data_IF_522473849225
#
_entry.id   IF_522473849225
#
_cell.length_a   1.000
_cell.length_b   1.000
_cell.length_c   1.000
_cell.angle_alpha   90.00
_cell.angle_beta   90.00
_cell.angle_gamma   90.00
#
_symmetry.space_group_name_H-M   'P 1'
#
loop_
_entity.id
_entity.type
_entity.pdbx_description
1 polymer ?
#
# COMPACT_ATOMS: atom_id res chain seq x y z
N UNK A 1 -2.66 14.28 -7.88
CA UNK A 1 -2.09 13.28 -8.42
C UNK A 1 -2.53 12.05 -7.39
N UNK A 2 -2.29 10.69 -7.74
CA UNK A 2 -2.79 9.95 -6.41
C UNK A 2 -2.15 8.75 -7.12
N UNK A 3 -2.13 7.72 -5.95
CA UNK A 3 -1.34 6.31 -5.89
C UNK A 3 -1.47 5.44 -6.88
N UNK A 4 -2.70 5.56 -7.14
CA UNK A 4 -2.95 4.47 -8.61
C UNK A 4 -3.39 4.92 -9.90
N UNK A 5 -3.23 6.45 -10.38
CA UNK A 5 -2.31 6.78 -11.49
C UNK A 5 -2.00 6.52 -12.05
N UNK A 6 -1.90 5.24 -13.19
CA UNK A 6 -0.76 5.18 -13.61
C UNK A 6 0.09 6.10 -14.62
N UNK A 7 1.21 6.08 -14.87
CA UNK A 7 2.20 6.60 -15.34
C UNK A 7 3.16 5.92 -16.29
N UNK A 8 3.41 5.20 -17.58
CA UNK A 8 3.92 4.21 -17.97
C UNK A 8 5.42 3.81 -17.16
N UNK A 9 6.08 5.11 -17.09
CA UNK A 9 7.78 5.01 -16.31
C UNK A 9 7.72 5.49 -15.36
N UNK A 10 7.09 5.41 -14.48
CA UNK A 10 6.82 5.87 -12.54
C UNK A 10 6.05 4.52 -12.23
N UNK A 11 7.04 4.05 -11.42
CA UNK A 11 6.47 3.39 -10.30
C UNK A 11 6.18 4.20 -9.16
N UNK A 12 5.12 4.35 -8.54
CA UNK A 12 5.02 5.29 -7.64
C UNK A 12 4.84 4.48 -5.94
N UNK A 13 4.99 5.32 -4.57
CA UNK A 13 5.89 4.71 -3.56
C UNK A 13 4.51 4.96 -2.99
N UNK A 14 4.31 3.94 -1.96
CA UNK A 14 3.51 4.25 -0.73
C UNK A 14 4.37 3.56 0.17
N UNK A 15 4.27 4.47 1.47
CA UNK A 15 4.72 4.14 2.82
C UNK A 15 3.58 3.28 3.43
N UNK A 16 3.24 2.31 4.39
CA UNK A 16 2.70 1.80 5.26
C UNK A 16 2.99 2.14 6.71
N UNK A 17 1.70 1.87 7.50
CA UNK A 17 2.28 1.67 8.98
C UNK A 17 2.43 2.57 9.72
N UNK A 18 2.29 4.11 9.35
CA UNK A 18 2.76 5.44 9.99
C UNK A 18 1.90 5.91 11.47
N UNK A 19 2.29 5.82 12.71
CA UNK A 19 2.47 6.35 13.67
C UNK A 19 3.35 7.13 14.85
N UNK A 20 4.00 7.87 14.55
CA UNK A 20 4.38 9.18 14.52
C UNK A 20 4.55 10.14 13.48
N UNK A 21 4.63 11.56 14.09
CA UNK A 21 3.94 12.81 13.68
C UNK A 21 6.15 12.77 12.81
N UNK A 22 7.05 12.43 13.13
CA UNK A 22 8.58 12.62 12.95
C UNK A 22 8.78 12.11 11.56
N UNK A 23 7.62 10.98 11.20
CA UNK A 23 8.17 9.83 11.06
C UNK A 23 7.34 9.97 9.39
N UNK A 24 5.87 10.61 9.53
CA UNK A 24 5.46 11.70 9.03
C UNK A 24 5.91 12.73 7.84
N UNK A 25 6.76 13.12 9.01
CA UNK A 25 7.50 14.65 8.14
C UNK A 25 8.57 13.89 7.49
N UNK A 26 9.28 13.19 7.89
CA UNK A 26 10.12 12.63 7.52
C UNK A 26 10.02 11.64 5.62
N UNK A 27 9.18 11.58 5.44
CA UNK A 27 8.12 10.92 4.47
C UNK A 27 7.64 12.02 3.37
N UNK A 28 7.56 12.75 3.91
CA UNK A 28 6.59 14.24 3.17
C UNK A 28 7.78 15.11 2.80
N UNK A 29 9.37 15.15 3.09
CA UNK A 29 10.48 16.06 3.01
C UNK A 29 10.74 14.54 2.03
N UNK A 30 10.47 13.71 1.51
CA UNK A 30 10.96 12.65 0.82
C UNK A 30 10.23 12.59 -0.68
N UNK A 31 8.84 13.14 -0.50
CA UNK A 31 8.41 13.34 -1.95
C UNK A 31 7.52 11.68 -2.18
N UNK A 32 7.24 10.92 -1.18
CA UNK A 32 6.18 9.83 -1.34
C UNK A 32 5.19 10.11 -2.20
N UNK A 33 4.28 9.01 -2.49
CA UNK A 33 2.97 9.66 -2.80
C UNK A 33 1.98 9.09 -2.51
N UNK A 34 2.15 8.47 -1.20
CA UNK A 34 1.09 8.06 -0.54
C UNK A 34 1.89 7.20 0.81
N UNK A 35 0.57 7.88 2.27
CA UNK A 35 1.02 7.35 3.29
C UNK A 35 -0.05 6.61 3.88
N UNK A 36 0.43 5.52 4.47
CA UNK A 36 -0.86 4.12 5.08
C UNK A 36 -1.21 4.22 6.73
N UNK A 37 -1.83 4.03 6.84
CA UNK A 37 -2.58 4.56 8.34
C UNK A 37 -3.38 3.45 8.89
N UNK A 38 -2.72 2.55 9.94
CA UNK A 38 -3.58 1.17 10.25
C UNK A 38 -4.22 1.21 11.05
N UNK A 39 -5.90 0.68 10.77
CA UNK A 39 -6.95 0.94 11.44
C UNK A 39 -7.35 -0.68 12.11
N UNK A 40 -6.70 -1.31 12.07
CA UNK A 40 -6.41 -2.71 12.82
C UNK A 40 -6.07 -3.19 14.21
N UNK A 41 -6.31 -3.07 15.10
CA UNK A 41 -6.13 -2.86 16.78
C UNK A 41 -4.67 -3.72 17.43
N UNK A 42 -5.27 -5.63 16.48
CA UNK A 42 -4.17 -6.17 16.73
C UNK A 42 -2.43 -5.90 16.53
N UNK A 43 -2.50 -4.69 14.99
CA UNK A 43 -1.39 -4.96 14.29
C UNK A 43 -0.52 -3.76 15.58
N UNK A 44 0.85 -3.92 15.60
CA UNK A 44 1.98 -3.00 16.19
C UNK A 44 1.71 -1.51 15.61
N UNK A 45 1.23 -1.50 14.49
CA UNK A 45 1.01 -0.20 13.47
C UNK A 45 -0.07 0.33 13.72
N UNK A 46 -0.92 -0.08 14.62
CA UNK A 46 -2.38 1.05 14.68
C UNK A 46 -2.05 2.07 14.86
N UNK A 47 -3.39 2.74 14.77
CA UNK A 47 -3.86 4.61 14.90
C UNK A 47 -4.86 4.98 14.89
N UNK A 48 -5.36 5.26 16.32
CA UNK A 48 -6.18 5.90 16.33
C UNK A 48 -7.27 6.33 15.19
N UNK A 49 -8.38 6.67 15.11
CA UNK A 49 -8.89 7.89 14.02
C UNK A 49 -8.25 9.12 14.26
N UNK A 50 -8.48 10.10 15.59
CA UNK A 50 -7.84 10.35 16.05
C UNK A 50 -6.12 11.18 15.81
N UNK A 51 -5.66 9.89 16.12
CA UNK A 51 -4.25 10.02 16.04
C UNK A 51 -3.62 9.78 14.57
N UNK A 52 -4.38 9.37 13.71
CA UNK A 52 -4.38 9.32 12.23
C UNK A 52 -5.06 10.53 11.88
N UNK A 53 -6.28 10.82 12.18
CA UNK A 53 -6.68 12.76 11.87
C UNK A 53 -5.33 13.59 11.83
N UNK A 54 -4.42 13.86 12.79
CA UNK A 54 -3.49 14.70 13.34
C UNK A 54 -2.49 14.28 12.36
N UNK A 55 -1.85 13.46 12.30
CA UNK A 55 -1.15 12.60 11.56
C UNK A 55 -1.08 13.29 9.64
N UNK A 56 -2.54 12.76 9.33
CA UNK A 56 -2.50 13.41 7.85
C UNK A 56 -2.96 14.73 7.61
N UNK A 57 -2.72 15.41 8.85
CA UNK A 57 -2.63 17.24 8.55
C UNK A 57 -1.72 17.57 8.87
N UNK A 58 -0.52 16.47 8.70
CA UNK A 58 1.00 17.09 7.93
C UNK A 58 1.33 16.78 6.65
N UNK A 59 0.68 15.75 6.23
CA UNK A 59 0.21 15.61 4.48
C UNK A 59 0.39 16.83 3.33
N UNK A 60 1.05 17.35 2.97
CA UNK A 60 0.61 17.96 1.77
C UNK A 60 -0.45 17.61 0.81
N UNK A 61 -1.42 18.64 0.63
CA UNK A 61 -2.21 17.79 -0.80
C UNK A 61 -1.78 17.09 -2.27
N UNK A 62 -2.29 16.43 -2.33
CA UNK A 62 -1.44 15.67 -3.42
C UNK A 62 -1.21 14.44 -3.29
N UNK A 63 -0.58 14.29 -2.00
CA UNK A 63 -0.12 12.66 -1.68
C UNK A 63 -1.51 12.56 -0.81
N UNK A 64 -1.45 10.87 -1.30
CA UNK A 64 -2.83 9.99 -0.55
C UNK A 64 -2.42 9.57 0.35
N UNK A 65 -3.42 9.73 1.60
CA UNK A 65 -3.82 9.64 2.98
C UNK A 65 -4.59 7.91 2.49
N UNK A 66 -4.00 6.58 3.29
CA UNK A 66 -4.69 5.38 2.72
C UNK A 66 -5.55 4.74 4.20
N UNK A 67 -6.07 4.61 3.98
CA UNK A 67 -7.14 3.59 5.10
C UNK A 67 -7.06 2.71 5.54
N UNK A 68 -5.83 1.98 6.10
CA UNK A 68 -6.04 0.14 5.86
C UNK A 68 -6.79 -0.30 6.91
N UNK A 69 -8.09 -1.35 7.00
CA UNK A 69 -8.93 -1.95 7.35
C UNK A 69 -8.40 -3.44 7.53
N UNK A 70 -9.07 -4.07 8.06
CA UNK A 70 -9.51 -5.52 8.09
C UNK A 70 -10.21 -5.97 9.11
N UNK A 71 -11.60 -6.40 8.01
CA UNK A 71 -13.22 -7.18 8.58
C UNK A 71 -13.49 -5.93 9.27
N UNK A 72 -13.48 -4.76 9.15
CA UNK A 72 -14.06 -3.46 9.66
C UNK A 72 -15.64 -3.50 10.32
N UNK A 73 -15.75 -3.35 11.98
CA UNK A 73 -17.36 -3.18 11.95
C UNK A 73 -17.89 -1.88 11.55
N UNK A 74 -18.82 -1.87 11.26
CA UNK A 74 -19.78 -0.64 11.12
C UNK A 74 -19.12 0.10 12.08
N UNK A 75 -19.61 0.41 13.28
CA UNK A 75 -18.97 1.38 13.72
C UNK A 75 -17.45 2.00 13.90
N UNK A 76 -16.59 0.61 13.33
CA UNK A 76 -15.45 1.29 13.01
C UNK A 76 -14.93 2.42 11.83
N UNK A 77 -16.14 1.73 10.80
CA UNK A 77 -15.76 2.40 9.77
C UNK A 77 -16.63 3.53 9.89
N UNK A 78 -18.12 3.96 10.62
CA UNK A 78 -18.09 5.36 10.72
C UNK A 78 -17.17 6.30 11.55
N UNK A 79 -16.42 5.55 12.52
CA UNK A 79 -15.59 6.05 13.23
C UNK A 79 -14.73 6.94 12.54
N UNK A 80 -13.69 5.87 11.13
CA UNK A 80 -13.01 6.29 10.36
C UNK A 80 -13.55 7.30 9.39
N UNK A 81 -14.20 7.13 9.17
CA UNK A 81 -15.23 8.33 8.12
C UNK A 81 -15.52 9.82 8.68
N UNK A 82 -15.89 9.57 9.90
CA UNK A 82 -16.57 10.83 10.63
C UNK A 82 -15.38 11.61 11.02
N UNK A 83 -13.99 11.08 11.04
CA UNK A 83 -12.69 11.73 11.75
C UNK A 83 -11.41 12.12 10.55
N UNK A 84 -11.42 11.24 10.03
CA UNK A 84 -9.71 10.76 8.91
C UNK A 84 -10.40 11.01 7.88
N UNK A 85 -9.01 12.43 6.95
CA UNK A 85 -9.77 13.17 6.11
C UNK A 85 -8.81 11.72 4.94
N UNK A 86 -9.19 10.93 4.91
CA UNK A 86 -8.31 9.87 3.83
C UNK A 86 -9.24 9.80 2.23
N UNK A 87 -8.19 9.51 1.45
CA UNK A 87 -8.26 10.13 -0.02
C UNK A 87 -8.68 8.35 -0.85
N UNK A 88 -8.20 7.37 -0.10
CA UNK A 88 -8.01 5.62 -0.53
C UNK A 88 -7.88 4.93 1.06
N UNK A 89 -9.33 4.03 0.44
CA UNK A 89 -9.53 2.69 1.38
C UNK A 89 -8.65 1.33 0.89
N UNK A 90 -7.99 0.50 1.77
CA UNK A 90 -6.99 -0.63 1.60
C UNK A 90 -7.89 -1.51 2.51
N UNK A 91 -8.54 -2.52 2.27
CA UNK A 91 -8.56 -3.66 2.34
C UNK A 91 -8.34 -4.62 2.40
N UNK A 92 -7.71 -4.64 3.85
CA UNK A 92 -6.53 -6.21 3.75
C UNK A 92 -7.02 -7.48 4.13
N UNK A 93 -8.29 -7.17 5.05
CA UNK A 93 -8.88 -8.50 5.62
C UNK A 93 -9.73 -9.35 4.52
N UNK A 94 -10.90 -10.22 4.69
CA UNK A 94 -11.35 -11.56 3.96
C UNK A 94 -12.93 -10.53 3.28
N UNK A 95 -12.88 -9.34 3.33
CA UNK A 95 -13.87 -8.56 3.09
C UNK A 95 -14.71 -8.76 1.55
N UNK A 96 -16.00 -9.01 1.55
CA UNK A 96 -16.63 -9.50 -0.01
C UNK A 96 -16.30 -8.14 -0.75
N UNK A 97 -16.39 -8.18 -1.92
CA UNK A 97 -16.19 -6.46 -2.65
C UNK A 97 -17.53 -6.55 -2.48
N UNK A 98 -19.18 -6.79 -2.54
CA UNK A 98 -20.29 -5.66 -1.82
C UNK A 98 -19.68 -5.35 -0.78
N UNK A 99 -19.03 -5.95 0.19
CA UNK A 99 -18.78 -5.11 1.28
C UNK A 99 -17.96 -3.87 1.72
N UNK A 100 -16.99 -4.01 0.66
CA UNK A 100 -15.83 -3.13 -0.14
C UNK A 100 -16.57 -2.01 -0.61
N UNK A 101 -17.38 -2.15 -1.55
CA UNK A 101 -17.73 -1.01 -2.18
C UNK A 101 -19.24 -0.06 -1.31
N UNK A 102 -19.78 -0.74 -0.24
CA UNK A 102 -20.62 -0.61 0.82
C UNK A 102 -19.70 0.49 1.77
N UNK A 103 -18.65 0.01 2.25
CA UNK A 103 -17.77 0.93 2.83
C UNK A 103 -16.78 2.07 2.16
N UNK A 104 -16.83 1.93 0.96
CA UNK A 104 -16.19 2.63 0.20
C UNK A 104 -17.34 3.67 -0.54
N UNK A 105 -18.29 3.97 -0.54
CA UNK A 105 -19.25 4.84 -0.57
C UNK A 105 -18.57 5.21 -2.07
N UNK A 106 -18.30 5.58 -3.11
CA UNK A 106 -17.29 6.10 -4.48
C UNK A 106 -16.37 7.04 -4.02
N UNK A 107 -15.78 6.26 -3.25
CA UNK A 107 -14.03 6.38 -2.84
C UNK A 107 -13.33 5.99 -3.72
N UNK A 108 -12.52 6.18 -4.15
CA UNK A 108 -11.16 5.00 -4.42
C UNK A 108 -10.89 3.58 -3.14
N UNK A 109 -10.68 2.62 -4.06
CA UNK A 109 -10.28 1.49 -2.83
C UNK A 109 -9.69 0.61 -3.50
N UNK A 110 -8.56 -0.37 -2.67
CA UNK A 110 -7.71 -1.45 -3.29
C UNK A 110 -8.07 -2.40 -2.64
N UNK A 111 -8.27 -4.01 -3.04
CA UNK A 111 -8.10 -5.10 -2.45
C UNK A 111 -6.75 -5.53 -2.08
N UNK A 112 -6.18 -6.04 -0.94
CA UNK A 112 -5.21 -6.84 -0.89
C UNK A 112 -5.42 -8.27 -1.55
N UNK A 113 -4.53 -9.24 -2.19
CA UNK A 113 -4.07 -10.35 -2.56
C UNK A 113 -3.12 -10.85 -1.70
N UNK A 114 -3.58 -11.70 -0.57
CA UNK A 114 -2.77 -12.38 -0.26
C UNK A 114 -2.19 -13.57 -1.14
N UNK A 115 -0.55 -13.75 -1.55
CA UNK A 115 -0.62 -14.17 -2.59
C UNK A 115 0.21 -15.58 -1.79
N UNK A 116 0.13 -16.95 -2.66
CA UNK A 116 0.11 -18.05 -1.98
C UNK A 116 0.35 -19.65 -3.22
N UNK A 117 0.96 -20.75 -3.12
CA UNK A 117 0.62 -21.22 -4.28
C UNK A 117 -0.79 -21.45 -4.42
N UNK A 118 -1.17 -22.02 -5.47
CA UNK A 118 -2.43 -22.43 -5.89
C UNK A 118 -3.50 -21.13 -5.93
N UNK A 119 -3.01 -19.73 -5.55
CA UNK A 119 -3.95 -18.07 -5.52
C UNK A 119 -4.00 -17.95 -7.28
N UNK A 120 -5.50 -17.67 -7.15
CA UNK A 120 -6.00 -17.73 -8.79
C UNK A 120 -6.17 -15.93 -8.67
N UNK A 121 -5.21 -15.42 -9.37
CA UNK A 121 -5.21 -13.97 -9.47
C UNK A 121 -6.37 -13.69 -10.54
N UNK A 122 -6.83 -14.67 -11.57
CA UNK A 122 -7.41 -13.95 -12.86
C UNK A 122 -9.03 -14.07 -11.47
N UNK A 123 -9.66 -15.36 -11.16
CA UNK A 123 -10.77 -14.94 -10.29
C UNK A 123 -10.74 -14.05 -9.08
N UNK A 124 -9.97 -13.71 -9.04
CA UNK A 124 -9.68 -12.47 -7.41
C UNK A 124 -10.41 -11.05 -8.36
N UNK A 125 -9.06 -11.08 -9.50
CA UNK A 125 -9.42 -9.85 -10.27
C UNK A 125 -11.25 -9.88 -10.89
N UNK A 126 -11.63 -10.64 -11.32
CA UNK A 126 -12.98 -10.83 -11.64
C UNK A 126 -14.35 -10.28 -10.22
N UNK A 127 -13.90 -11.14 -9.28
CA UNK A 127 -14.14 -10.90 -8.02
C UNK A 127 -14.49 -9.40 -7.28
N UNK A 128 -13.22 -8.91 -7.41
CA UNK A 128 -13.01 -7.27 -7.05
C UNK A 128 -12.87 -6.67 -8.25
N UNK A 129 -13.52 -6.84 -9.44
CA UNK A 129 -13.27 -5.81 -10.32
C UNK A 129 -13.50 -4.42 -10.43
N UNK A 130 -14.21 -4.03 -9.05
CA UNK A 130 -14.60 -2.68 -9.16
C UNK A 130 -13.63 -1.90 -8.22
N UNK A 131 -12.98 -2.86 -8.42
CA UNK A 131 -11.45 -2.03 -7.40
C UNK A 131 -10.90 -1.12 -7.90
N UNK A 132 -10.47 -0.23 -7.62
CA UNK A 132 -9.37 0.96 -8.06
C UNK A 132 -8.25 0.01 -8.58
N UNK A 133 -7.75 -0.74 -7.61
CA UNK A 133 -6.43 -1.41 -7.68
C UNK A 133 -6.20 -2.64 -6.66
N UNK A 134 -5.29 -3.50 -6.79
CA UNK A 134 -4.92 -4.33 -6.37
C UNK A 134 -3.36 -4.55 -5.50
N UNK A 135 -3.22 -4.75 -4.34
CA UNK A 135 -2.16 -4.87 -3.26
C UNK A 135 -2.05 -6.14 -3.50
N UNK A 136 -1.28 -6.52 -4.07
CA UNK A 136 -0.33 -7.69 -4.05
C UNK A 136 0.86 -8.10 -2.78
N UNK A 137 0.42 -8.71 -2.05
CA UNK A 137 1.32 -9.06 -0.64
C UNK A 137 1.75 -10.62 -0.14
N UNK A 138 2.92 -10.65 0.18
CA UNK A 138 2.62 -12.02 0.48
C UNK A 138 1.85 -13.01 1.65
N UNK A 139 1.61 -13.98 1.42
CA UNK A 139 0.45 -15.07 2.56
C UNK A 139 1.52 -15.04 3.63
N UNK A 140 1.36 -14.38 4.64
CA UNK A 140 1.44 -15.16 6.21
C UNK A 140 -0.01 -15.00 7.31
N UNK A 141 0.06 -16.05 7.88
CA UNK A 141 -1.05 -16.45 9.01
C UNK A 141 -0.89 -15.36 9.45
N UNK A 142 -2.81 -15.00 9.92
CA UNK A 142 -2.84 -13.77 10.49
C UNK A 142 -3.06 -12.54 9.24
N UNK A 143 -3.43 -11.17 9.96
CA UNK A 143 -3.08 -10.60 8.50
C UNK A 143 -1.64 -9.06 9.58
N UNK A 144 -1.01 -8.88 8.49
CA UNK A 144 -0.02 -8.03 8.61
C UNK A 144 1.18 -8.41 8.53
N UNK A 145 2.19 -7.29 7.69
CA UNK A 145 3.68 -7.26 7.29
C UNK A 145 4.76 -8.20 7.93
N UNK A 146 4.22 -9.65 7.81
CA UNK A 146 5.59 -10.19 8.56
C UNK A 146 6.87 -10.24 7.50
N UNK A 147 6.87 -9.56 6.82
CA UNK A 147 8.33 -9.04 6.23
C UNK A 147 9.29 -10.19 5.12
N UNK A 148 8.23 -11.27 4.93
CA UNK A 148 8.24 -12.07 4.05
C UNK A 148 8.28 -11.68 2.44
N UNK A 149 8.77 -11.78 1.80
CA UNK A 149 8.63 -12.03 0.41
C UNK A 149 8.00 -13.29 -0.41
N UNK A 150 6.97 -12.90 -1.16
CA UNK A 150 6.28 -13.87 -2.10
C UNK A 150 7.61 -14.67 -3.62
N UNK A 151 7.20 -15.28 -3.60
CA UNK A 151 7.60 -15.72 -5.04
C UNK A 151 6.70 -15.32 -5.98
N UNK A 152 7.86 -13.88 -6.94
CA UNK A 152 7.17 -13.57 -7.43
C UNK A 152 6.21 -14.32 -9.40
N UNK A 153 7.23 -14.99 -9.42
CA UNK A 153 6.66 -16.54 -10.43
C UNK A 153 5.43 -16.89 -10.04
N UNK A 154 4.88 -16.62 -9.30
CA UNK A 154 3.40 -17.34 -8.90
C UNK A 154 2.25 -16.49 -9.58
N UNK A 155 2.74 -14.95 -9.90
CA UNK A 155 2.19 -13.80 -11.14
C UNK A 155 2.21 -14.32 -12.30
N UNK A 156 1.04 -14.61 -12.79
CA UNK A 156 1.04 -14.82 -14.41
C UNK A 156 1.86 -13.60 -14.93
N UNK A 157 2.32 -14.20 -16.14
CA UNK A 157 3.08 -12.73 -16.62
C UNK A 157 1.50 -11.78 -17.71
N UNK A 158 0.75 -12.72 -18.39
CA UNK A 158 0.08 -12.05 -18.81
C UNK A 158 -1.20 -11.46 -17.77
N UNK A 159 -1.35 -11.75 -16.89
CA UNK A 159 -2.33 -11.40 -16.09
C UNK A 159 -1.21 -9.74 -15.39
N UNK A 160 -0.20 -10.11 -15.06
CA UNK A 160 0.65 -8.87 -14.87
C UNK A 160 0.75 -7.70 -15.49
N UNK A 161 0.89 -8.08 -17.00
CA UNK A 161 0.76 -6.79 -18.15
C UNK A 161 -0.07 -6.49 -18.29
N UNK A 162 -1.50 -7.23 -18.16
CA UNK A 162 -3.06 -6.80 -18.45
C UNK A 162 -3.16 -5.86 -16.98
N UNK A 163 -2.79 -6.12 -15.82
CA UNK A 163 -3.33 -5.35 -14.54
C UNK A 163 -1.99 -4.21 -13.76
N UNK A 164 -0.98 -4.59 -14.43
CA UNK A 164 0.32 -3.42 -14.09
C UNK A 164 -0.05 -1.87 -13.67
N UNK A 165 -1.14 -1.72 -14.68
CA UNK A 165 -1.45 0.20 -14.20
C UNK A 165 -2.30 0.25 -12.88
N UNK A 166 -2.75 -0.94 -12.27
CA UNK A 166 -3.58 -0.91 -11.08
C UNK A 166 -2.76 -1.67 -9.70
N UNK A 167 -1.47 -2.51 -10.36
CA UNK A 167 -0.92 -2.91 -9.37
C UNK A 167 -0.25 -2.54 -8.26
N UNK A 168 0.25 -2.65 -7.14
CA UNK A 168 0.54 -2.48 -5.86
C UNK A 168 1.46 -2.99 -5.46
N UNK A 169 2.36 -3.49 -5.63
CA UNK A 169 3.51 -4.41 -5.17
C UNK A 169 3.58 -4.44 -3.60
N UNK A 170 3.59 -5.18 -2.65
CA UNK A 170 4.08 -5.11 -1.67
C UNK A 170 4.42 -6.67 -0.71
N UNK A 171 4.65 -7.05 0.06
CA UNK A 171 5.14 -8.11 0.88
C UNK A 171 6.76 -8.44 0.48
N UNK A 172 7.29 -7.66 2.20
CA UNK A 172 8.60 -8.26 2.25
C UNK A 172 9.73 -7.38 1.35
N UNK A 173 9.07 -6.03 0.74
CA UNK A 173 9.80 -5.17 -0.01
C UNK A 173 10.87 -4.41 0.94
N UNK A 174 12.45 -4.12 0.20
CA UNK A 174 12.84 -3.29 0.71
C UNK A 174 13.98 -3.07 -0.24
N UNK A 175 15.74 -2.67 0.03
CA UNK A 175 16.15 -1.78 -1.02
C UNK A 175 16.75 -2.95 -1.74
N UNK A 176 16.99 -4.15 -1.06
CA UNK A 176 18.01 -5.24 -1.81
C UNK A 176 16.78 -6.00 -2.98
N UNK A 177 15.44 -6.05 -3.27
CA UNK A 177 14.54 -6.69 -3.81
C UNK A 177 13.41 -5.59 -4.58
N UNK A 178 13.32 -4.64 -3.92
CA UNK A 178 12.45 -3.62 -4.92
C UNK A 178 13.19 -3.79 -6.37
N UNK A 179 13.89 -3.28 -6.68
CA UNK A 179 14.24 -3.21 -8.09
C UNK A 179 13.89 -4.71 -9.13
N UNK A 180 14.18 -6.05 -8.15
CA UNK A 180 13.67 -6.79 -9.19
C UNK A 180 12.06 -7.24 -9.25
N UNK A 181 11.32 -6.89 -8.20
CA UNK A 181 9.89 -6.80 -8.51
C UNK A 181 9.31 -5.62 -8.87
N UNK A 182 9.77 -4.14 -9.14
CA UNK A 182 9.72 -3.22 -10.26
C UNK A 182 10.06 -4.14 -11.95
N UNK A 183 11.11 -4.73 -11.55
CA UNK A 183 11.66 -5.01 -13.33
C UNK A 183 10.84 -6.15 -13.84
N UNK A 184 10.41 -7.09 -12.80
CA UNK A 184 9.31 -8.23 -13.47
C UNK A 184 7.73 -7.96 -13.29
N UNK A 185 6.84 -7.41 -12.60
CA UNK A 185 5.85 -6.67 -12.51
C UNK A 185 5.68 -5.89 -13.52
N UNK A 186 6.62 -4.59 -13.25
CA UNK A 186 5.98 -3.23 -13.59
C UNK A 186 4.96 -2.76 -12.98
N UNK A 187 4.63 -2.39 -11.63
CA UNK A 187 3.72 -1.94 -10.87
C UNK A 187 3.51 -0.67 -11.41
N UNK A 188 2.41 -0.44 -10.92
CA UNK A 188 1.96 1.18 -10.73
C UNK A 188 2.70 2.20 -9.71
N UNK A 189 3.11 0.84 -8.57
CA UNK A 189 3.22 1.38 -7.47
C UNK A 189 3.96 0.55 -6.72
N UNK A 190 4.88 0.64 -5.79
CA UNK A 190 5.44 -0.21 -4.59
C UNK A 190 4.92 0.18 -3.24
N UNK A 191 4.43 -0.65 -2.50
CA UNK A 191 4.20 -0.42 -1.21
C UNK A 191 4.86 -1.18 0.26
N UNK A 192 5.82 -0.55 0.85
CA UNK A 192 6.88 -1.06 2.28
C UNK A 192 5.89 -0.30 3.45
N UNK A 193 6.51 -0.82 4.53
CA UNK A 193 5.99 -1.14 5.55
C UNK A 193 7.49 -1.50 6.52
N UNK A 194 7.73 -2.76 7.17
CA UNK A 194 8.94 -3.33 7.57
C UNK A 194 10.13 -3.09 7.09
N UNK A 195 10.62 -2.91 6.01
CA UNK A 195 11.65 -3.06 5.30
C UNK A 195 12.18 -1.33 5.22
N UNK A 196 11.37 -0.17 5.81
CA UNK A 196 11.99 0.83 6.16
C UNK A 196 11.89 1.15 8.14
N UNK A 197 11.39 0.25 8.43
CA UNK A 197 11.33 0.68 9.74
C UNK A 197 12.71 -0.08 10.65
N UNK A 198 13.11 0.71 11.67
CA UNK A 198 13.97 0.93 12.97
C UNK A 198 13.56 -0.21 13.93
N UNK A 199 12.34 -0.61 14.13
CA UNK A 199 11.69 -1.38 14.88
C UNK A 199 9.92 -1.05 15.05
N UNK A 200 9.24 -1.90 14.70
CA UNK A 200 8.06 -2.76 14.62
C UNK A 200 7.20 -1.33 15.05
N UNK A 201 6.80 -0.61 13.93
CA UNK A 201 5.66 0.80 14.03
C UNK A 201 6.82 1.87 13.80
N UNK A 202 8.02 1.95 13.53
CA UNK A 202 8.76 2.98 13.72
C UNK A 202 9.79 3.09 12.60
N UNK A 203 9.18 3.89 11.65
CA UNK A 203 10.25 4.10 10.95
C UNK A 203 11.94 4.51 11.08
N UNK A 204 12.66 4.29 9.96
CA UNK A 204 13.76 5.08 9.74
C UNK A 204 13.92 6.06 8.82
N UNK A 205 13.64 7.39 9.25
CA UNK A 205 14.20 8.65 7.51
C UNK A 205 15.74 7.69 6.73
N UNK A 206 16.59 6.96 7.52
CA UNK A 206 17.74 6.38 6.43
C UNK A 206 17.34 5.52 5.90
N UNK A 207 16.39 4.54 6.49
CA UNK A 207 15.74 3.34 5.26
C UNK A 207 14.56 3.68 4.06
N UNK A 208 13.78 4.70 4.72
CA UNK A 208 12.66 5.10 3.75
C UNK A 208 13.54 5.99 2.31
N UNK A 209 14.59 7.09 2.80
CA UNK A 209 15.74 7.38 2.22
C UNK A 209 16.23 6.27 1.12
N UNK A 210 17.11 5.80 1.60
CA UNK A 210 17.59 4.66 1.18
C UNK A 210 16.20 3.85 -0.42
N UNK A 211 14.99 3.59 -0.01
CA UNK A 211 13.99 3.05 -0.59
C UNK A 211 13.60 3.72 -1.37
N UNK A 212 13.56 4.78 -1.66
CA UNK A 212 13.21 5.92 -2.05
C UNK A 212 14.09 6.24 -3.60
N UNK A 213 15.36 6.29 -3.66
CA UNK A 213 16.35 6.79 -4.10
C UNK A 213 16.88 5.26 -5.22
N UNK A 214 16.26 3.70 -4.21
CA UNK A 214 16.50 2.52 -5.06
C UNK A 214 15.44 2.85 -6.01
N UNK A 215 14.29 2.91 -5.96
CA UNK A 215 13.01 2.71 -6.49
C UNK A 215 12.88 3.92 -7.68
N UNK A 216 13.33 5.04 -7.38
CA UNK A 216 13.57 6.66 -8.19
C UNK A 216 14.59 6.18 -9.08
N UNK A 217 16.37 5.28 -8.99
CA UNK A 217 16.70 5.10 -9.80
C UNK A 217 16.18 3.82 -10.93
N UNK A 218 15.38 2.88 -10.40
CA UNK A 218 14.66 2.15 -11.15
C UNK A 218 13.86 2.64 -12.60
N UNK A 219 13.19 3.77 -11.93
CA UNK A 219 12.46 4.03 -12.95
C UNK A 219 13.07 5.01 -14.55
N UNK A 220 12.87 4.41 -15.45
CA UNK A 220 13.77 4.85 -17.06
C UNK A 220 13.87 6.34 -17.34
N UNK A 221 12.92 6.92 -16.53
CA UNK A 221 13.29 8.05 -16.94
C UNK A 221 13.96 8.80 -16.23
N UNK A 222 14.68 8.83 -15.17
CA UNK A 222 15.64 9.12 -13.91
C UNK A 222 16.66 9.04 -14.99
N UNK A 223 17.31 8.65 -15.94
CA UNK A 223 18.77 7.93 -16.24
C UNK A 223 19.01 9.16 -17.12
N UNK A 224 18.21 10.55 -17.49
CA UNK A 224 18.74 11.54 -17.99
C UNK A 224 19.29 13.03 -17.81
N UNK A 225 20.20 13.04 -16.93
CA UNK A 225 20.88 14.63 -16.93
C UNK A 225 22.22 14.31 -16.57
#
# INVERSE_FOLDING_TARGET
>A
MGLLKHTPDKTRIKFCGFTRSTDVDAAVALGVDALGFVFYEPSPRYVSPEMAAALIGRMPGGMDAVALVVNPTDEEVKRIKDRVPMTLWQFHGDESAKRCEEIAEGMPWMKAARIKPGFNLSDFSLQYANATGFLLDAFVEGYGGGGHVFDWSLIPELWAKENAHRVVLSGGLNTHNVVEGISHLKPCAVDVSSGIEAAKGQKSPELMKAFVEVVRGANPGTQAV
#
